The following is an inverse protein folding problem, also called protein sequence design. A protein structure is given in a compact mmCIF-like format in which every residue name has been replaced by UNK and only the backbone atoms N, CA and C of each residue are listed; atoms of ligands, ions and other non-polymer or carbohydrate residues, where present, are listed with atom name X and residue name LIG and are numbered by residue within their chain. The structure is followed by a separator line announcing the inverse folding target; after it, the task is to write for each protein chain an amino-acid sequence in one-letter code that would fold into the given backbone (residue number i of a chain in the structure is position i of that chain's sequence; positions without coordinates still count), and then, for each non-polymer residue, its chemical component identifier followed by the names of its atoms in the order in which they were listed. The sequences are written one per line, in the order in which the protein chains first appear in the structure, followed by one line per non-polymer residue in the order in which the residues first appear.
data_IF_905395280210
#
_entry.id   IF_905395280210
#
_cell.length_a   1.000
_cell.length_b   1.000
_cell.length_c   1.000
_cell.angle_alpha   90.00
_cell.angle_beta   90.00
_cell.angle_gamma   90.00
#
_symmetry.space_group_name_H-M   'P 1'
#
loop_
_entity.id
_entity.type
_entity.pdbx_description
1 polymer ?
#
# COMPACT_ATOMS: atom_id res chain seq x y z
N UNK A 1 7.98 6.47 -10.48
CA UNK A 1 7.94 6.48 -9.41
C UNK A 1 7.94 7.76 -8.80
N UNK A 2 6.56 8.02 -8.02
CA UNK A 2 6.49 9.35 -7.14
C UNK A 2 5.79 8.87 -5.83
N UNK A 3 6.31 9.27 -4.67
CA UNK A 3 5.85 9.12 -3.26
C UNK A 3 5.51 10.37 -2.64
N UNK A 4 4.25 10.56 -1.59
CA UNK A 4 3.36 11.21 -1.64
C UNK A 4 2.40 10.34 -0.17
N UNK A 5 2.03 11.86 0.39
CA UNK A 5 1.73 11.20 1.69
C UNK A 5 0.04 10.76 1.38
N UNK A 6 -0.11 10.01 2.51
CA UNK A 6 -1.92 9.40 2.58
C UNK A 6 -2.73 10.22 2.94
N UNK A 7 -3.62 11.19 1.66
CA UNK A 7 -4.81 12.47 2.73
C UNK A 7 -5.78 11.89 1.58
N UNK A 8 -6.79 12.78 2.30
CA UNK A 8 -8.27 12.72 1.88
C UNK A 8 -8.43 11.39 0.60
N UNK A 9 -8.66 11.03 -0.15
CA UNK A 9 -10.03 10.40 -0.72
C UNK A 9 -8.70 8.86 -0.59
N UNK A 10 -7.44 9.14 -0.83
CA UNK A 10 -6.60 7.88 -1.01
C UNK A 10 -6.73 7.39 -0.03
N UNK A 11 -6.75 7.83 1.30
CA UNK A 11 -6.65 7.42 3.13
C UNK A 11 -7.98 6.43 2.83
N UNK A 12 -9.10 6.87 2.51
CA UNK A 12 -10.37 6.05 2.32
C UNK A 12 -10.36 4.79 1.90
N UNK A 13 -9.47 4.97 0.42
CA UNK A 13 -9.30 3.87 0.09
C UNK A 13 -7.81 2.45 0.18
N UNK A 14 -7.30 3.35 0.91
CA UNK A 14 -6.16 2.60 1.78
C UNK A 14 -6.51 1.64 2.97
N UNK A 15 -7.32 2.63 3.51
CA UNK A 15 -8.27 1.98 4.90
C UNK A 15 -8.61 0.07 4.65
N UNK A 16 -9.98 0.94 3.18
CA UNK A 16 -10.91 -0.49 2.82
C UNK A 16 -10.10 -1.33 2.33
N UNK A 17 -8.62 -1.51 1.86
CA UNK A 17 -8.17 -2.34 1.23
C UNK A 17 -6.88 -2.86 2.17
N UNK A 18 -6.97 -2.29 3.30
CA UNK A 18 -6.39 -3.27 4.90
C UNK A 18 -7.42 -4.02 5.19
N UNK A 19 -8.44 -3.04 5.47
CA UNK A 19 -9.54 -4.22 6.02
C UNK A 19 -9.89 -5.46 5.71
N UNK A 20 -9.60 -5.28 4.06
CA UNK A 20 -9.57 -6.22 2.93
C UNK A 20 -8.74 -7.62 2.67
N UNK A 21 -7.66 -7.09 3.40
CA UNK A 21 -6.13 -7.75 2.96
C UNK A 21 -6.18 -8.89 4.05
N UNK A 22 -6.02 -10.37 3.67
CA UNK A 22 -5.35 -11.20 4.08
C UNK A 22 -4.48 -11.19 5.59
N UNK A 23 -3.80 -10.19 5.71
CA UNK A 23 -2.63 -9.95 6.36
C UNK A 23 -2.73 -9.23 6.94
N UNK A 24 -3.57 -7.97 7.21
CA UNK A 24 -4.46 -6.99 7.96
C UNK A 24 -5.99 -7.05 8.11
N UNK A 25 -6.95 -7.96 7.70
CA UNK A 25 -7.96 -7.91 8.08
C UNK A 25 -8.38 -8.05 9.55
N UNK A 26 -7.87 -8.77 10.63
CA UNK A 26 -7.76 -8.93 11.65
C UNK A 26 -7.40 -7.74 12.66
N UNK A 27 -6.96 -6.70 12.05
CA UNK A 27 -6.40 -5.84 12.95
C UNK A 27 -7.82 -4.72 13.65
N UNK A 28 -7.42 -4.50 14.65
CA UNK A 28 -8.44 -3.47 15.52
C UNK A 28 -8.84 -1.99 14.66
N UNK A 29 -9.63 -1.14 14.77
CA UNK A 29 -9.90 0.11 14.60
C UNK A 29 -8.73 1.13 14.25
N UNK A 30 -8.36 1.02 15.69
CA UNK A 30 -6.45 1.75 16.21
C UNK A 30 -5.11 1.47 15.72
N UNK A 31 -5.33 -0.07 15.02
CA UNK A 31 -4.47 -0.30 15.16
C UNK A 31 -3.93 -0.19 13.19
N UNK A 32 -5.22 0.08 12.62
CA UNK A 32 -5.30 0.89 11.02
C UNK A 32 -5.21 1.90 11.30
N UNK A 33 -5.08 2.86 11.88
CA UNK A 33 -5.07 4.47 12.10
C UNK A 33 -3.10 4.19 12.19
N UNK A 34 -2.91 3.14 12.89
CA UNK A 34 -1.17 3.41 13.32
C UNK A 34 -0.18 2.64 12.30
N UNK A 35 -0.96 1.55 11.18
CA UNK A 35 -0.36 1.62 9.80
C UNK A 35 -0.34 2.55 9.25
N UNK A 36 -1.48 2.92 8.82
CA UNK A 36 -2.06 3.80 7.70
C UNK A 36 -0.99 5.55 8.08
N UNK A 37 -0.96 5.28 9.35
CA UNK A 37 0.18 6.54 9.56
C UNK A 37 1.56 6.43 9.27
N UNK A 38 2.19 5.22 9.33
CA UNK A 38 3.64 4.88 8.77
C UNK A 38 3.62 4.31 7.18
N UNK A 39 2.45 4.28 6.49
CA UNK A 39 2.36 4.18 5.47
C UNK A 39 2.47 5.55 4.24
N UNK A 40 3.12 4.90 3.48
CA UNK A 40 2.85 5.84 2.25
C UNK A 40 2.51 5.46 0.84
N UNK A 41 1.76 6.26 0.18
CA UNK A 41 1.19 6.38 -1.42
C UNK A 41 2.62 6.21 -2.36
N UNK A 42 2.78 5.62 -3.22
CA UNK A 42 3.38 5.07 -4.30
C UNK A 42 2.34 5.15 -5.73
N UNK A 43 3.06 5.86 -6.61
CA UNK A 43 2.67 6.33 -8.01
C UNK A 43 3.32 5.36 -8.57
N UNK A 44 3.07 4.55 -9.46
CA UNK A 44 4.01 3.82 -10.86
C UNK A 44 2.94 4.40 -12.41
N UNK A 45 4.24 4.55 -13.25
CA UNK A 45 3.86 4.35 -14.64
C UNK A 45 3.84 3.15 -15.22
N UNK A 46 3.55 3.11 -16.11
CA UNK A 46 3.41 1.69 -17.19
C UNK A 46 5.13 0.86 -17.44
N UNK A 47 5.27 -0.29 -17.41
CA UNK A 47 6.68 -0.79 -17.41
C UNK A 47 7.52 -0.48 -16.36
N UNK A 48 7.47 0.47 -14.98
CA UNK A 48 8.16 0.26 -13.99
C UNK A 48 8.22 -0.37 -13.14
N UNK A 49 9.38 -1.08 -12.78
CA UNK A 49 9.66 -2.09 -11.65
C UNK A 49 9.39 -1.72 -10.43
N UNK A 50 8.13 -2.85 -9.86
CA UNK A 50 7.93 -2.07 -8.68
C UNK A 50 8.92 -2.93 -7.79
N UNK A 51 9.02 -4.35 -7.86
CA UNK A 51 10.03 -5.19 -6.97
C UNK A 51 10.58 -5.56 -7.98
N UNK A 52 11.71 -6.68 -7.49
CA UNK A 52 12.39 -7.25 -8.38
C UNK A 52 13.11 -8.75 -7.19
N UNK A 53 12.80 -9.76 -8.14
CA UNK A 53 13.18 -11.02 -7.42
C UNK A 53 14.74 -11.12 -6.86
N UNK A 54 14.95 -11.46 -5.92
CA UNK A 54 16.16 -11.73 -4.92
C UNK A 54 17.06 -10.29 -4.63
N UNK A 55 16.07 -9.00 -4.50
CA UNK A 55 16.32 -8.22 -3.78
C UNK A 55 16.05 -8.06 -2.71
N UNK A 56 16.82 -7.28 -1.56
CA UNK A 56 15.92 -7.15 -0.07
C UNK A 56 14.81 -6.50 -0.25
N UNK A 57 13.75 -7.54 0.93
CA UNK A 57 12.71 -6.56 0.63
C UNK A 57 12.79 -5.83 2.14
N UNK A 58 12.73 -4.49 2.20
CA UNK A 58 12.37 -3.57 3.35
C UNK A 58 11.14 -3.26 3.84
N UNK A 59 10.37 -3.34 3.17
CA UNK A 59 8.22 -2.60 2.65
C UNK A 59 7.58 -3.69 1.26
N UNK A 60 6.06 -3.89 2.55
CA UNK A 60 4.97 -4.42 1.86
C UNK A 60 4.45 -3.59 1.03
N UNK A 61 3.45 -3.99 -0.08
CA UNK A 61 3.10 -2.90 -1.01
C UNK A 61 1.37 -3.82 -1.04
N UNK A 62 0.35 -2.58 -1.02
CA UNK A 62 -0.85 -3.06 -1.23
C UNK A 62 -1.17 -1.97 -2.49
N UNK A 63 -1.32 -3.22 -3.70
CA UNK A 63 -2.45 -2.36 -4.55
C UNK A 63 -3.54 -1.72 -4.44
N UNK A 64 -3.79 -0.45 -4.83
CA UNK A 64 -5.29 0.59 -4.35
C UNK A 64 -5.63 0.73 -5.90
N UNK A 65 -4.83 0.90 -6.49
CA UNK A 65 -5.41 1.10 -7.98
C UNK A 65 -4.86 0.62 -9.11
N UNK A 66 -4.87 0.41 -10.16
CA UNK A 66 -4.18 -0.04 -11.21
C UNK A 66 -4.12 -1.74 -11.57
N UNK A 67 -2.91 -2.21 -12.00
CA UNK A 67 -2.55 -3.81 -12.15
C UNK A 67 -1.07 -3.67 -12.23
N UNK A 68 -0.38 -4.62 -11.30
CA UNK A 68 1.05 -4.84 -11.52
C UNK A 68 0.95 -6.24 -11.95
N UNK A 69 2.04 -6.74 -13.07
CA UNK A 69 2.49 -8.30 -14.00
C UNK A 69 4.19 -8.52 -13.27
N UNK A 70 3.69 -9.77 -13.25
CA UNK A 70 4.66 -10.79 -12.35
C UNK A 70 5.59 -11.62 -13.32
#
# INVERSE_FOLDING_TARGET
MKEHAIQGQQRDWALQALQKSQLFGALGPKDFEVVLSGAKLFEYEEGEVIVKEGEQADSGFLVLHGEGVV
#
